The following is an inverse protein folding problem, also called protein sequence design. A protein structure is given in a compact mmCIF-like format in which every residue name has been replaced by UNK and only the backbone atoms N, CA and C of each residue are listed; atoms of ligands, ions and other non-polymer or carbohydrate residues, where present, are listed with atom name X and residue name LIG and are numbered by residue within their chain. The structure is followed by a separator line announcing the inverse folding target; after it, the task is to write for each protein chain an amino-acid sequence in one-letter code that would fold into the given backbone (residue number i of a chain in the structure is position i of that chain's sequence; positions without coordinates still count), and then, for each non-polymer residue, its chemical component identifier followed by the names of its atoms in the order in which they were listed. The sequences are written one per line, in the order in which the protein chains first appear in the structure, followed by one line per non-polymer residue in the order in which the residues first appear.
data_IF_000733574930
#
_entry.id   IF_000733574930
#
_cell.length_a   1.000
_cell.length_b   1.000
_cell.length_c   1.000
_cell.angle_alpha   90.00
_cell.angle_beta   90.00
_cell.angle_gamma   90.00
#
_symmetry.space_group_name_H-M   'P 1'
#
loop_
_entity.id
_entity.type
_entity.pdbx_description
1 polymer ?
#
# COMPACT_ATOMS: atom_id res chain seq x y z
N UNK A 1 29.02 -48.10 48.38
CA UNK A 1 28.88 -46.63 47.53
C UNK A 1 28.02 -46.32 46.65
N UNK A 2 27.02 -45.10 46.58
CA UNK A 2 26.34 -45.02 45.72
C UNK A 2 26.87 -44.34 44.82
N UNK A 3 26.46 -44.28 43.24
CA UNK A 3 27.10 -43.28 42.30
C UNK A 3 25.72 -42.87 42.12
N UNK A 4 25.20 -41.88 41.84
CA UNK A 4 23.83 -41.17 41.14
C UNK A 4 24.24 -41.22 39.72
N UNK A 5 23.19 -41.21 38.98
CA UNK A 5 23.35 -40.98 37.42
C UNK A 5 22.94 -40.03 37.35
N UNK A 6 23.48 -38.62 36.59
CA UNK A 6 22.90 -37.05 36.73
C UNK A 6 22.33 -37.43 35.13
N UNK A 7 21.55 -37.46 35.05
CA UNK A 7 20.49 -37.33 34.07
C UNK A 7 20.94 -36.10 33.03
N UNK A 8 21.38 -35.68 32.43
CA UNK A 8 21.50 -34.58 31.54
C UNK A 8 19.93 -34.25 30.86
N UNK A 9 19.15 -33.52 31.56
CA UNK A 9 17.84 -33.13 30.46
C UNK A 9 18.30 -31.94 29.68
N UNK A 10 18.24 -32.71 28.11
CA UNK A 10 18.34 -31.38 27.02
C UNK A 10 16.94 -30.35 27.16
N UNK A 11 17.26 -29.49 27.69
CA UNK A 11 16.49 -28.48 27.48
C UNK A 11 16.42 -28.10 25.77
N UNK A 12 15.08 -28.31 25.12
CA UNK A 12 14.95 -27.88 23.97
C UNK A 12 14.35 -26.81 24.34
N UNK A 13 15.19 -25.63 24.02
CA UNK A 13 14.19 -24.20 24.06
C UNK A 13 13.09 -23.92 23.01
N UNK A 14 12.11 -24.10 22.90
CA UNK A 14 10.99 -23.96 21.96
C UNK A 14 11.30 -22.84 21.31
N UNK A 15 12.36 -22.24 20.42
CA UNK A 15 12.34 -21.27 19.00
C UNK A 15 10.85 -21.06 19.08
N UNK A 16 10.63 -20.11 19.15
CA UNK A 16 9.39 -18.97 19.29
C UNK A 16 9.42 -18.75 17.52
N UNK A 17 8.84 -19.35 16.62
CA UNK A 17 8.97 -19.15 15.37
C UNK A 17 8.24 -18.14 14.81
N UNK A 18 8.98 -16.86 15.08
CA UNK A 18 8.39 -15.26 14.75
C UNK A 18 7.60 -15.43 13.43
N UNK A 19 6.27 -15.49 13.11
CA UNK A 19 5.82 -15.32 11.77
C UNK A 19 6.48 -15.14 10.33
N UNK A 20 7.64 -14.73 10.69
CA UNK A 20 8.44 -13.73 9.88
C UNK A 20 9.87 -14.35 9.22
N UNK A 21 9.95 -15.76 9.91
CA UNK A 21 11.25 -16.61 9.74
C UNK A 21 11.64 -16.70 8.11
N UNK A 22 12.07 -16.13 7.45
CA UNK A 22 12.40 -16.17 5.61
C UNK A 22 12.86 -14.81 5.51
N UNK A 23 14.01 -14.35 4.47
CA UNK A 23 14.69 -13.36 4.30
C UNK A 23 13.64 -12.88 3.23
N UNK A 24 13.12 -11.69 3.71
CA UNK A 24 12.26 -11.23 2.46
C UNK A 24 13.18 -10.48 1.26
N UNK A 25 13.17 -11.11 -0.04
CA UNK A 25 13.32 -11.19 -1.20
C UNK A 25 13.33 -9.69 -1.43
N UNK A 26 14.32 -9.27 -1.97
CA UNK A 26 14.37 -8.35 -3.14
C UNK A 26 12.87 -7.93 -3.89
N UNK A 27 12.41 -8.81 -4.51
CA UNK A 27 11.85 -9.06 -5.60
C UNK A 27 10.89 -8.88 -5.02
N UNK A 28 10.20 -9.49 -3.91
CA UNK A 28 9.05 -9.48 -2.66
C UNK A 28 9.00 -7.91 -1.92
N UNK A 29 9.93 -7.23 -1.55
CA UNK A 29 9.87 -6.03 -1.06
C UNK A 29 10.03 -4.92 -2.06
N UNK A 30 10.40 -5.23 -3.55
CA UNK A 30 10.35 -4.14 -4.54
C UNK A 30 8.40 -4.01 -5.18
N UNK A 31 8.26 -5.68 -5.21
CA UNK A 31 6.64 -5.58 -5.35
C UNK A 31 6.13 -4.85 -4.37
N UNK A 32 5.78 -4.96 -3.42
CA UNK A 32 4.94 -4.86 -1.85
C UNK A 32 5.23 -3.23 -1.97
N UNK A 33 6.39 -2.39 -1.91
CA UNK A 33 6.54 -1.29 -2.08
C UNK A 33 5.68 -0.44 -3.77
N UNK A 34 6.25 -1.07 -4.55
CA UNK A 34 5.06 -0.86 -5.89
C UNK A 34 3.30 -0.99 -5.68
N UNK A 35 3.31 -1.32 -4.93
CA UNK A 35 1.74 -1.84 -4.95
C UNK A 35 1.48 -0.55 -4.26
N UNK A 36 2.04 -0.47 -2.93
CA UNK A 36 1.16 0.72 -1.65
C UNK A 36 1.60 2.11 -2.39
N UNK A 37 2.63 2.34 -3.73
CA UNK A 37 2.62 3.41 -4.31
C UNK A 37 1.69 3.49 -5.30
N UNK A 38 0.79 2.52 -5.95
CA UNK A 38 -0.49 2.01 -6.47
C UNK A 38 -1.38 2.78 -5.68
N UNK A 39 -1.70 2.59 -4.81
CA UNK A 39 -2.73 2.55 -3.90
C UNK A 39 -3.14 3.95 -3.96
N UNK A 40 -1.80 4.94 -3.42
CA UNK A 40 -1.49 6.10 -3.07
C UNK A 40 -1.78 6.99 -4.09
N UNK A 41 -1.26 6.04 -5.68
CA UNK A 41 -1.80 7.38 -6.76
C UNK A 41 -3.20 6.88 -6.91
N UNK A 42 -4.20 5.79 -7.10
CA UNK A 42 -5.19 5.73 -6.84
C UNK A 42 -6.48 6.30 -5.98
N UNK A 43 -5.97 6.57 -4.92
CA UNK A 43 -6.23 7.48 -3.81
C UNK A 43 -6.29 8.90 -4.53
N UNK A 44 -5.53 9.57 -4.81
CA UNK A 44 -5.26 10.57 -5.72
C UNK A 44 -5.50 10.92 -6.92
N UNK A 45 -6.29 9.74 -7.82
CA UNK A 45 -6.58 9.64 -8.77
C UNK A 45 -8.50 9.96 -8.56
N UNK A 46 -8.48 9.32 -7.03
CA UNK A 46 -10.33 9.38 -6.70
C UNK A 46 -10.70 11.13 -6.00
N UNK A 47 -9.71 11.36 -5.74
CA UNK A 47 -10.07 12.66 -5.11
C UNK A 47 -9.26 13.56 -6.43
N UNK A 48 -8.49 13.83 -7.09
CA UNK A 48 -8.81 14.70 -8.06
C UNK A 48 -10.24 14.60 -9.08
N UNK A 49 -10.70 13.05 -9.05
CA UNK A 49 -12.31 13.06 -10.24
C UNK A 49 -13.21 13.16 -9.01
N UNK A 50 -13.26 13.30 -7.50
CA UNK A 50 -13.90 13.94 -6.66
C UNK A 50 -14.38 15.45 -6.58
N UNK A 51 -12.75 16.16 -6.97
CA UNK A 51 -12.82 17.34 -6.41
C UNK A 51 -13.44 17.65 -8.44
N UNK A 52 -13.22 17.24 -9.37
CA UNK A 52 -13.43 18.02 -10.53
C UNK A 52 -15.25 17.82 -10.80
N UNK A 53 -16.04 16.21 -9.90
CA UNK A 53 -17.24 16.28 -9.97
C UNK A 53 -18.24 17.12 -9.21
N UNK A 54 -17.53 17.70 -8.16
CA UNK A 54 -17.96 17.77 -6.97
C UNK A 54 -18.65 17.23 -6.07
N UNK A 55 -19.67 17.52 -5.29
CA UNK A 55 -20.40 16.83 -4.22
C UNK A 55 -20.91 17.67 -2.93
N UNK A 56 -20.99 16.27 -1.93
CA UNK A 56 -21.32 16.57 -0.67
C UNK A 56 -20.16 16.44 0.45
N UNK A 57 -19.54 17.27 0.90
CA UNK A 57 -18.90 17.00 2.51
C UNK A 57 -19.25 16.29 3.48
N UNK A 58 -18.95 15.06 3.19
CA UNK A 58 -19.60 13.90 4.16
C UNK A 58 -19.53 14.17 5.47
N UNK A 59 -18.48 15.44 6.15
CA UNK A 59 -18.32 15.38 7.22
C UNK A 59 -19.20 16.65 7.72
N UNK A 60 -19.51 17.63 7.17
CA UNK A 60 -20.56 18.68 7.26
C UNK A 60 -21.62 18.74 6.47
N UNK A 61 -21.70 17.83 5.61
CA UNK A 61 -23.20 17.73 4.63
C UNK A 61 -23.25 19.32 3.47
N UNK A 62 -22.37 19.86 3.65
CA UNK A 62 -22.01 21.05 2.45
C UNK A 62 -21.92 20.53 1.31
N UNK A 63 -22.29 21.75 0.54
CA UNK A 63 -22.12 21.42 -1.18
C UNK A 63 -21.24 22.02 -1.67
N UNK A 64 -19.57 21.08 -2.21
CA UNK A 64 -18.49 21.61 -2.74
C UNK A 64 -18.76 21.41 -4.45
N UNK A 65 -19.01 22.85 -4.59
CA UNK A 65 -19.07 22.90 -6.14
C UNK A 65 -17.65 22.35 -6.71
N UNK A 66 -17.76 21.41 -8.02
CA UNK A 66 -17.31 21.16 -8.79
C UNK A 66 -16.08 22.30 -8.78
N UNK A 67 -14.58 21.63 -9.27
CA UNK A 67 -13.49 22.72 -9.83
C UNK A 67 -13.99 23.49 -10.95
N UNK A 68 -13.18 25.10 -10.87
CA UNK A 68 -13.35 25.29 -12.54
C UNK A 68 -11.87 26.37 -12.96
N UNK A 69 -12.22 26.85 -14.04
CA UNK A 69 -10.91 27.34 -14.40
C UNK A 69 -9.43 27.04 -14.16
N UNK A 70 -8.70 27.81 -13.87
CA UNK A 70 -7.34 27.28 -13.39
C UNK A 70 -7.40 26.02 -12.80
N UNK A 71 -7.81 25.61 -11.57
CA UNK A 71 -7.85 24.87 -10.32
C UNK A 71 -8.35 23.59 -11.31
N UNK A 72 -9.67 23.50 -12.23
CA UNK A 72 -10.02 22.44 -13.00
C UNK A 72 -8.87 21.94 -13.90
N UNK A 73 -8.36 22.98 -14.54
CA UNK A 73 -6.91 22.49 -15.40
C UNK A 73 -6.25 22.29 -14.88
N UNK A 74 -5.90 22.53 -13.66
CA UNK A 74 -4.74 21.57 -13.26
C UNK A 74 -4.86 20.68 -12.53
N UNK A 75 -5.93 20.44 -12.13
CA UNK A 75 -6.51 18.52 -11.62
C UNK A 75 -7.11 17.82 -13.10
N UNK A 76 -7.17 18.30 -13.59
CA UNK A 76 -7.01 17.25 -14.90
C UNK A 76 -5.69 17.27 -15.74
N UNK A 77 -4.76 18.06 -15.77
CA UNK A 77 -3.21 17.88 -16.00
C UNK A 77 -3.12 17.01 -14.65
N UNK A 78 -3.06 16.65 -13.59
CA UNK A 78 -2.60 15.86 -12.26
C UNK A 78 -3.36 14.50 -13.05
N UNK A 79 -4.77 14.23 -12.99
CA UNK A 79 -5.18 13.19 -13.33
C UNK A 79 -4.91 12.14 -14.49
N UNK A 80 -4.33 13.41 -15.43
CA UNK A 80 -3.37 12.24 -16.75
C UNK A 80 -1.96 12.04 -16.11
N UNK A 81 -1.51 12.45 -16.05
CA UNK A 81 -0.39 12.16 -14.81
C UNK A 81 -0.24 10.80 -13.58
N UNK A 82 -1.33 10.75 -13.09
CA UNK A 82 -1.53 9.98 -12.06
C UNK A 82 -2.07 8.57 -13.17
N UNK A 83 -3.13 9.10 -13.75
CA UNK A 83 -3.55 7.91 -14.60
C UNK A 83 -2.39 7.32 -15.42
N UNK A 84 -1.61 7.89 -16.18
CA UNK A 84 -0.40 7.30 -16.69
C UNK A 84 0.92 6.62 -15.64
N UNK A 85 0.70 7.29 -14.62
CA UNK A 85 1.94 6.57 -13.24
C UNK A 85 1.17 5.20 -13.00
N UNK A 86 -0.17 5.02 -12.99
CA UNK A 86 -0.83 4.11 -12.57
C UNK A 86 -0.72 2.94 -13.58
N UNK A 87 -0.98 2.99 -14.40
CA UNK A 87 -1.16 2.16 -16.13
C UNK A 87 0.97 2.03 -15.95
N UNK A 88 1.36 2.17 -15.71
CA UNK A 88 3.30 1.73 -15.22
C UNK A 88 3.06 0.62 -14.39
N UNK A 89 3.02 1.09 -13.49
CA UNK A 89 3.12 0.31 -12.29
C UNK A 89 2.67 -0.81 -12.19
N UNK A 90 0.58 -0.64 -12.65
CA UNK A 90 -0.03 -1.98 -13.03
C UNK A 90 1.25 -2.95 -13.77
N UNK A 91 1.69 -2.46 -14.76
CA UNK A 91 2.76 -3.18 -15.85
C UNK A 91 3.63 -3.43 -15.19
N UNK A 92 4.00 -2.96 -14.10
CA UNK A 92 5.15 -3.41 -13.58
C UNK A 92 5.05 -4.24 -12.29
N UNK A 93 3.69 -4.57 -12.03
CA UNK A 93 3.37 -5.60 -11.26
C UNK A 93 2.72 -6.77 -11.56
N UNK A 94 2.69 -6.68 -12.78
CA UNK A 94 1.77 -7.73 -13.93
C UNK A 94 1.03 -7.83 -13.67
N UNK A 95 0.12 -6.40 -12.90
CA UNK A 95 -1.37 -6.66 -12.89
C UNK A 95 -1.98 -5.53 -14.52
N UNK A 96 -2.66 -6.31 -15.27
CA UNK A 96 -3.54 -6.53 -16.35
C UNK A 96 -4.99 -6.10 -15.93
N UNK A 97 -5.56 -5.09 -16.55
CA UNK A 97 -6.83 -4.59 -16.26
C UNK A 97 -8.15 -5.87 -17.66
#
# INVERSE_FOLDING_TARGET
MSAAAIATATLTTPTTRHPFDGPISREHYQSDRLARRLELIEKTIADCERALRGGTDPRTGTVVPPARGAHRDQLLSNLAIELSLADRLRGALGLHR
#
